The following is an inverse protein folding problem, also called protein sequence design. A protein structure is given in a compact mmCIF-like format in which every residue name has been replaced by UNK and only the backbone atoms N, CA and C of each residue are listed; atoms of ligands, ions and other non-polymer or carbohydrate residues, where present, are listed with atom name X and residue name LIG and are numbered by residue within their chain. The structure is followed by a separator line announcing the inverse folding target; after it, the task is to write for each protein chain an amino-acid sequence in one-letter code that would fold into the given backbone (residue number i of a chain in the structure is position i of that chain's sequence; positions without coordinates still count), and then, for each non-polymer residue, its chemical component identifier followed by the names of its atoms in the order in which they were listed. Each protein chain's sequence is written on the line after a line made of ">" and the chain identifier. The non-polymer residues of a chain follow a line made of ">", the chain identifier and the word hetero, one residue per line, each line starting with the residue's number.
data_IF_001524446962
#
_entry.id   IF_001524446962
#
_cell.length_a   1.000
_cell.length_b   1.000
_cell.length_c   1.000
_cell.angle_alpha   90.00
_cell.angle_beta   90.00
_cell.angle_gamma   90.00
#
_symmetry.space_group_name_H-M   'P 1'
#
loop_
_entity.id
_entity.type
_entity.pdbx_description
1 polymer ?
#
# COMPACT_ATOMS: atom_id res chain seq x y z
N UNK A 1 12.88 -21.26 3.16
CA UNK A 1 13.69 -20.00 2.88
C UNK A 1 13.01 -18.85 2.38
N UNK A 2 13.11 -18.11 3.87
CA UNK A 2 12.06 -16.72 3.69
C UNK A 2 12.52 -15.87 2.31
N UNK A 3 12.58 -16.37 1.52
CA UNK A 3 13.30 -15.57 -0.05
C UNK A 3 12.60 -14.52 -0.20
N UNK A 4 12.50 -13.23 0.26
CA UNK A 4 12.46 -11.65 -0.06
C UNK A 4 11.38 -11.96 -0.96
N UNK A 5 10.36 -11.68 -0.28
CA UNK A 5 9.17 -11.10 -1.19
C UNK A 5 9.31 -10.12 -1.90
N UNK A 6 10.17 -9.27 -3.18
CA UNK A 6 10.52 -8.96 -3.70
C UNK A 6 10.45 -7.40 -2.43
N UNK A 7 11.99 -7.32 -2.18
CA UNK A 7 12.06 -5.63 -1.47
C UNK A 7 11.30 -4.81 -2.12
N UNK A 8 11.79 -4.52 -2.98
CA UNK A 8 11.08 -3.45 -4.31
C UNK A 8 9.58 -3.25 -4.24
N UNK A 9 9.15 -4.25 -4.16
CA UNK A 9 7.74 -4.36 -4.49
C UNK A 9 7.38 -4.01 -3.11
N UNK A 10 7.86 -4.78 -1.99
CA UNK A 10 7.49 -3.83 -0.72
C UNK A 10 7.92 -1.84 -0.03
N UNK A 11 9.02 -1.56 -1.23
CA UNK A 11 9.37 -0.39 -1.31
C UNK A 11 7.83 0.52 -2.17
N UNK A 12 7.97 0.19 -3.26
CA UNK A 12 7.36 0.69 -3.79
C UNK A 12 6.03 0.93 -3.13
N UNK A 13 5.50 -0.33 -3.14
CA UNK A 13 4.21 -0.14 -2.21
C UNK A 13 3.96 1.27 -0.54
N UNK A 14 5.14 1.14 -0.05
CA UNK A 14 5.66 1.82 1.20
C UNK A 14 5.61 3.37 0.52
N UNK A 15 5.98 3.51 -0.34
CA UNK A 15 6.66 4.89 -1.11
C UNK A 15 5.30 5.63 -1.47
N UNK A 16 4.25 4.70 -1.77
CA UNK A 16 3.01 5.02 -2.11
C UNK A 16 1.84 5.17 -1.05
N UNK A 17 2.16 4.84 -0.08
CA UNK A 17 1.84 4.84 1.28
C UNK A 17 1.94 5.81 1.75
N UNK A 18 3.54 6.36 1.70
CA UNK A 18 4.25 7.45 2.25
C UNK A 18 3.80 8.70 1.87
N UNK A 19 3.70 8.79 0.73
CA UNK A 19 2.59 9.83 -0.23
C UNK A 19 1.48 10.29 -0.15
N UNK A 20 0.42 8.99 0.02
CA UNK A 20 -0.53 9.73 0.27
C UNK A 20 -1.14 10.04 2.10
N UNK A 21 0.09 9.57 2.84
CA UNK A 21 -0.13 9.81 4.41
C UNK A 21 0.40 11.12 4.56
N UNK A 22 1.62 11.60 3.57
CA UNK A 22 2.38 13.11 4.08
C UNK A 22 1.56 13.67 3.17
N UNK A 23 0.66 14.02 2.33
CA UNK A 23 -0.50 14.65 1.83
C UNK A 23 -1.57 14.85 3.00
N UNK A 24 -2.00 13.47 3.64
CA UNK A 24 -3.20 13.74 4.93
C UNK A 24 -2.40 14.74 5.93
N UNK A 25 -0.75 14.34 6.29
CA UNK A 25 -0.40 14.76 7.74
C UNK A 25 -0.41 16.59 7.57
N UNK A 26 0.26 16.76 5.94
CA UNK A 26 0.54 18.17 5.49
C UNK A 26 -0.71 19.04 6.32
N UNK A 27 -2.38 18.41 5.80
CA UNK A 27 -3.28 19.37 5.64
C UNK A 27 -4.26 19.23 6.95
N UNK A 28 -4.50 20.66 7.14
CA UNK A 28 -5.14 20.86 8.92
C UNK A 28 -6.39 20.50 8.77
N UNK A 29 -7.16 20.16 7.57
CA UNK A 29 -8.48 20.11 7.80
C UNK A 29 -8.53 19.23 6.06
N UNK A 30 -9.21 18.13 6.49
CA UNK A 30 -9.56 16.71 5.18
C UNK A 30 -10.68 17.04 5.23
N UNK A 31 -11.81 16.22 3.97
CA UNK A 31 -13.18 15.85 4.42
C UNK A 31 -13.13 13.91 4.59
N UNK A 32 -13.78 13.77 5.34
CA UNK A 32 -14.25 12.29 5.35
C UNK A 32 -13.52 11.77 4.15
N UNK A 33 -14.62 12.33 3.20
CA UNK A 33 -14.57 11.26 1.70
C UNK A 33 -13.12 11.15 1.41
N UNK A 34 -12.45 12.12 1.73
CA UNK A 34 -11.24 11.89 1.26
C UNK A 34 -9.96 10.44 1.61
N UNK A 35 -10.84 10.77 2.78
CA UNK A 35 -9.84 9.87 3.94
C UNK A 35 -10.40 8.29 3.71
N UNK A 36 -11.41 8.01 3.54
CA UNK A 36 -12.92 7.01 2.93
C UNK A 36 -11.60 6.62 1.61
N UNK A 37 -11.70 7.56 0.66
CA UNK A 37 -10.94 6.93 -0.50
C UNK A 37 -9.55 6.48 -0.50
N UNK A 38 -8.80 7.25 0.47
CA UNK A 38 -7.28 6.83 0.42
C UNK A 38 -7.27 5.48 1.23
N UNK A 39 -8.06 5.02 2.20
CA UNK A 39 -8.24 3.65 3.21
C UNK A 39 -8.92 3.05 1.83
N UNK A 40 -9.30 2.86 0.69
CA UNK A 40 -9.76 2.17 0.23
C UNK A 40 -8.48 1.63 -0.92
N UNK A 41 -8.15 2.68 -1.23
CA UNK A 41 -7.01 2.47 -2.04
C UNK A 41 -6.05 2.12 -1.55
N UNK A 42 -5.55 2.31 -0.03
CA UNK A 42 -4.54 1.66 0.60
C UNK A 42 -4.85 -0.33 0.49
N UNK A 43 -6.32 -0.21 0.65
CA UNK A 43 -7.15 -1.93 0.80
C UNK A 43 -6.70 -2.42 -0.24
N UNK A 44 -7.05 -2.10 -1.50
CA UNK A 44 -6.81 -2.44 -2.99
C UNK A 44 -5.65 -2.77 -3.31
N UNK A 45 -4.39 -1.63 -3.03
CA UNK A 45 -3.18 -1.57 -3.17
C UNK A 45 -2.59 -3.09 -2.44
N UNK A 46 -2.47 -3.29 -0.98
CA UNK A 46 -2.02 -4.48 -0.13
C UNK A 46 -2.96 -5.22 -0.66
N UNK A 47 -4.34 -5.62 -1.07
CA UNK A 47 -5.16 -7.14 -1.84
C UNK A 47 -4.11 -6.46 -2.57
N UNK A 48 -4.05 -6.40 -3.88
CA UNK A 48 -2.75 -6.61 -4.96
C UNK A 48 -1.67 -7.36 -4.47
N UNK A 49 -1.31 -6.85 -3.46
CA UNK A 49 0.02 -7.74 -2.95
C UNK A 49 0.43 -8.89 -2.65
N UNK A 50 -0.89 -9.45 -2.03
CA UNK A 50 -1.40 -10.39 -0.71
C UNK A 50 -1.49 -11.49 -2.25
N UNK A 51 -2.65 -11.11 -3.10
CA UNK A 51 -2.20 -12.11 -4.42
C UNK A 51 -1.51 -12.55 -5.39
N UNK A 52 -0.34 -11.67 -5.21
CA UNK A 52 0.72 -11.23 -5.96
C UNK A 52 1.69 -12.67 -5.75
N UNK A 53 1.44 -12.39 -4.08
CA UNK A 53 2.47 -12.90 -3.02
C UNK A 53 1.68 -14.57 -2.94
N UNK A 54 0.89 -14.57 -2.97
CA UNK A 54 0.11 -15.94 -2.66
C UNK A 54 -0.01 -16.90 -4.26
N UNK A 55 0.34 -16.18 -5.46
CA UNK A 55 -0.07 -16.59 -6.76
C UNK A 55 1.86 -17.27 -6.76
N UNK A 56 2.98 -16.62 -6.22
CA UNK A 56 3.86 -17.37 -6.45
C UNK A 56 4.38 -18.42 -6.17
N UNK A 57 4.81 -19.62 -7.10
CA UNK A 57 5.07 -20.94 -7.09
C UNK A 57 6.14 -21.10 -5.85
N UNK A 58 5.82 -21.78 -4.79
CA UNK A 58 6.43 -22.64 -3.61
C UNK A 58 7.81 -23.51 -4.55
N UNK A 59 8.82 -22.75 -4.42
CA UNK A 59 10.25 -23.74 -5.14
C UNK A 59 10.88 -24.03 -3.75
#
# INVERSE_FOLDING_TARGET
>A
MTETLDNTTIDEIRAIIDRGLGTTQSRQLIAASEVADLLLDLRLLLATSDAELEAAPTN
#
